data_IF_215136019163
#
_entry.id   IF_215136019163
#
_cell.length_a   1.000
_cell.length_b   1.000
_cell.length_c   1.000
_cell.angle_alpha   90.00
_cell.angle_beta   90.00
_cell.angle_gamma   90.00
#
_symmetry.space_group_name_H-M   'P 1'
#
loop_
_entity.id
_entity.type
_entity.pdbx_description
1 polymer ?
#
# COMPACT_ATOMS: atom_id res chain seq x y z
N UNK A 1 -1.55 -14.62 15.64
CA UNK A 1 -0.83 -13.53 14.43
C UNK A 1 -2.03 -12.15 14.25
N UNK A 2 -3.37 -12.51 13.83
CA UNK A 2 -4.42 -11.62 13.82
C UNK A 2 -4.46 -10.83 15.44
N UNK A 3 -4.65 -12.02 16.13
CA UNK A 3 -4.69 -10.88 18.07
C UNK A 3 -3.48 -10.25 18.17
N UNK A 4 -2.27 -10.76 18.04
CA UNK A 4 -1.31 -10.31 18.23
C UNK A 4 -0.94 -8.71 18.04
N UNK A 5 -1.51 -8.53 15.93
CA UNK A 5 -1.24 -7.72 15.57
C UNK A 5 -2.32 -6.18 15.94
N UNK A 6 -3.38 -7.09 16.42
CA UNK A 6 -4.41 -6.18 16.66
C UNK A 6 -3.80 -5.67 18.85
N UNK A 7 -2.95 -6.56 19.24
CA UNK A 7 -3.03 -6.03 20.63
C UNK A 7 -1.62 -4.89 20.31
N UNK A 8 -1.04 -5.25 19.29
CA UNK A 8 -0.14 -3.92 19.02
C UNK A 8 -0.55 -2.51 18.65
N UNK A 9 -2.16 -2.38 18.41
CA UNK A 9 -2.80 -1.75 17.97
C UNK A 9 -3.11 -0.64 19.40
N UNK A 10 -2.77 -1.51 20.69
CA UNK A 10 -3.32 -1.57 21.53
C UNK A 10 -2.55 -0.73 22.59
N UNK A 11 -1.35 -0.69 22.24
CA UNK A 11 0.03 -0.32 22.63
C UNK A 11 0.78 1.45 22.06
N UNK A 12 0.15 2.20 23.10
CA UNK A 12 0.79 3.51 22.76
C UNK A 12 2.13 3.37 22.70
N UNK A 13 3.25 4.15 22.14
CA UNK A 13 4.62 4.57 21.92
C UNK A 13 5.37 3.66 21.04
N UNK A 14 4.78 2.79 20.90
CA UNK A 14 5.41 2.39 19.73
C UNK A 14 5.83 3.18 18.57
N UNK A 15 7.14 3.00 17.84
CA UNK A 15 7.73 3.97 16.99
C UNK A 15 7.50 5.25 17.39
N UNK A 16 6.94 6.12 17.73
CA UNK A 16 6.11 6.79 18.09
C UNK A 16 5.11 7.49 17.17
N UNK A 17 4.34 6.43 16.56
CA UNK A 17 3.21 6.74 15.52
C UNK A 17 1.57 7.53 15.90
N UNK A 18 1.66 7.30 17.49
CA UNK A 18 0.94 8.00 18.64
C UNK A 18 1.28 9.64 17.88
N UNK A 19 2.42 9.75 18.19
CA UNK A 19 2.60 11.23 17.57
C UNK A 19 2.17 11.89 16.35
N UNK A 20 1.94 11.25 15.63
CA UNK A 20 1.68 11.36 14.00
C UNK A 20 0.42 10.81 14.03
N UNK A 21 -0.17 10.06 14.05
CA UNK A 21 -1.85 9.37 13.80
C UNK A 21 -3.02 10.41 14.56
N UNK A 22 -2.74 10.29 15.96
CA UNK A 22 -3.55 10.77 16.74
C UNK A 22 -3.35 12.59 16.49
N UNK A 23 -2.26 12.79 16.37
CA UNK A 23 -2.30 14.40 16.42
C UNK A 23 -2.62 14.67 14.67
N UNK A 24 -2.35 13.52 13.63
CA UNK A 24 -3.30 14.04 12.41
C UNK A 24 -4.88 13.97 12.77
N UNK A 25 -5.50 12.91 13.44
CA UNK A 25 -7.07 13.16 13.79
C UNK A 25 -7.38 13.91 14.36
N UNK A 26 -6.77 15.26 15.57
CA UNK A 26 -7.14 15.99 16.37
C UNK A 26 -7.08 17.55 14.97
N UNK A 27 -6.01 17.24 14.45
CA UNK A 27 -5.34 18.76 13.42
C UNK A 27 -6.88 18.85 12.43
N UNK A 28 -7.74 17.93 12.36
CA UNK A 28 -8.29 17.51 10.54
C UNK A 28 -9.76 18.58 11.23
N UNK A 29 -9.56 19.51 11.56
CA UNK A 29 -10.53 20.95 11.18
C UNK A 29 -9.91 22.15 10.51
N UNK A 30 -9.17 22.20 9.67
CA UNK A 30 -8.56 23.51 9.33
C UNK A 30 -8.46 23.48 7.80
N UNK A 31 -8.57 24.07 7.03
CA UNK A 31 -8.78 24.13 5.38
C UNK A 31 -6.93 24.93 5.51
N UNK A 32 -6.16 24.66 4.54
CA UNK A 32 -4.49 24.45 4.38
C UNK A 32 -4.43 24.91 3.02
N UNK A 33 -4.83 25.86 2.21
CA UNK A 33 -4.40 26.19 1.06
C UNK A 33 -2.92 26.28 1.13
N UNK A 34 -1.92 25.81 -0.19
CA UNK A 34 -0.49 26.31 0.12
C UNK A 34 0.71 25.58 0.77
N UNK A 35 0.04 24.54 1.18
CA UNK A 35 1.21 23.38 1.17
C UNK A 35 1.69 22.43 -0.22
N UNK A 36 2.88 22.65 -0.40
CA UNK A 36 3.49 22.07 -1.89
C UNK A 36 4.39 21.24 -1.04
N UNK A 37 4.25 19.73 -1.59
CA UNK A 37 4.84 18.98 -0.86
C UNK A 37 6.47 18.52 -0.62
N UNK A 38 7.11 18.62 0.64
CA UNK A 38 8.48 18.43 0.59
C UNK A 38 8.65 16.95 1.07
N UNK A 39 7.69 16.29 0.90
CA UNK A 39 8.13 14.71 1.23
C UNK A 39 9.02 13.83 0.59
N UNK A 40 9.23 14.69 -0.52
CA UNK A 40 10.47 14.02 -1.62
C UNK A 40 11.88 13.96 -0.82
N UNK A 41 12.55 13.19 -0.74
CA UNK A 41 13.22 12.72 0.20
C UNK A 41 13.58 13.35 1.77
N UNK A 42 12.56 12.98 2.24
CA UNK A 42 12.56 13.31 3.75
C UNK A 42 13.08 11.43 4.11
N UNK A 43 13.07 10.88 3.87
CA UNK A 43 13.41 9.37 4.49
C UNK A 43 14.99 9.36 3.70
N UNK A 44 15.54 8.73 4.29
CA UNK A 44 16.97 8.37 3.88
C UNK A 44 17.50 6.50 4.20
N UNK A 45 18.34 6.25 3.61
CA UNK A 45 18.63 4.93 3.52
C UNK A 45 19.70 4.39 4.90
N UNK A 46 20.27 5.41 5.42
CA UNK A 46 21.11 5.49 6.96
C UNK A 46 20.10 6.16 7.57
N UNK A 47 18.46 6.31 7.35
CA UNK A 47 18.21 6.24 9.08
C UNK A 47 18.20 5.35 9.69
N UNK A 48 18.59 5.39 11.10
CA UNK A 48 17.83 4.21 11.96
C UNK A 48 16.61 3.83 11.68
N UNK A 49 15.57 4.69 11.42
CA UNK A 49 13.87 4.21 11.69
C UNK A 49 13.21 5.36 10.45
N UNK A 50 13.09 5.18 9.06
CA UNK A 50 12.67 6.06 8.11
C UNK A 50 11.50 6.79 8.28
N UNK A 51 10.83 6.61 9.55
CA UNK A 51 9.72 7.07 9.70
C UNK A 51 10.12 8.18 11.21
N UNK A 52 10.58 7.38 11.92
CA UNK A 52 11.22 8.39 13.27
C UNK A 52 12.26 9.57 13.01
N UNK A 53 13.49 9.04 12.19
CA UNK A 53 14.48 10.04 11.77
C UNK A 53 14.24 11.04 10.50
N UNK A 54 13.20 9.57 9.72
CA UNK A 54 13.10 10.69 8.32
C UNK A 54 11.41 11.39 8.39
N UNK A 55 10.84 11.42 7.98
CA UNK A 55 9.20 11.97 8.15
C UNK A 55 9.13 12.47 9.69
N UNK A 56 9.37 12.35 11.03
CA UNK A 56 8.92 13.08 11.69
C UNK A 56 10.17 13.88 12.64
N UNK A 57 11.44 13.54 11.99
CA UNK A 57 12.17 14.60 12.26
C UNK A 57 12.69 15.82 10.98
N UNK A 58 12.05 15.52 9.82
CA UNK A 58 12.44 15.99 8.67
C UNK A 58 10.95 16.71 8.57
N UNK A 59 10.42 16.08 8.05
CA UNK A 59 8.75 16.65 7.70
C UNK A 59 7.43 16.25 8.01
N UNK A 60 7.33 16.79 9.15
CA UNK A 60 6.67 16.41 10.49
C UNK A 60 5.29 17.19 10.17
N UNK A 61 5.23 18.61 9.93
CA UNK A 61 4.53 19.18 9.75
C UNK A 61 3.34 19.24 8.78
N UNK A 62 4.40 18.99 7.45
CA UNK A 62 3.74 19.01 6.32
C UNK A 62 2.77 17.71 6.51
N UNK A 63 3.73 16.52 6.58
CA UNK A 63 3.16 15.24 6.82
C UNK A 63 1.45 15.55 7.42
N UNK A 64 1.86 16.13 8.44
CA UNK A 64 0.24 16.36 9.55
C UNK A 64 -0.63 17.27 9.04
N UNK A 65 -0.06 17.76 8.05
CA UNK A 65 -1.37 18.46 6.98
C UNK A 65 -1.73 17.70 6.08
N UNK A 66 -1.24 17.14 5.46
CA UNK A 66 -1.52 16.50 4.48
C UNK A 66 -2.41 15.01 5.27
N UNK A 67 -1.88 14.52 5.84
CA UNK A 67 -2.84 13.37 7.07
C UNK A 67 -4.26 14.04 7.85
N UNK A 68 -4.14 15.26 7.91
CA UNK A 68 -5.42 15.83 8.43
C UNK A 68 -6.62 16.05 7.42
N UNK A 69 -6.86 15.69 5.99
CA UNK A 69 -7.14 16.08 5.07
C UNK A 69 -8.02 14.47 4.72
N UNK A 70 -7.37 13.18 5.02
CA UNK A 70 -7.68 11.94 5.24
C UNK A 70 -8.97 12.08 6.57
N UNK A 71 -10.29 11.64 5.52
CA UNK A 71 -11.58 11.60 6.71
C UNK A 71 -12.32 10.42 5.63
N UNK A 72 -13.32 9.74 6.93
CA UNK A 72 -14.00 8.68 6.71
C UNK A 72 -15.06 8.78 7.65
N UNK A 73 -16.87 8.87 6.75
CA UNK A 73 -17.54 8.70 7.52
C UNK A 73 -18.32 7.35 7.62
N UNK A 74 -18.87 7.12 8.71
CA UNK A 74 -20.05 4.91 8.64
C UNK A 74 -20.78 5.20 7.04
N UNK A 75 -21.16 6.51 6.72
CA UNK A 75 -21.67 6.44 5.18
C UNK A 75 -21.11 5.92 4.16
N UNK A 76 -19.47 6.53 4.33
CA UNK A 76 -18.53 6.08 3.07
C UNK A 76 -17.78 5.00 3.30
N UNK A 77 -18.19 4.18 4.29
CA UNK A 77 -17.00 2.67 4.87
C UNK A 77 -16.98 1.81 3.94
N UNK A 78 -17.70 1.26 2.51
CA UNK A 78 -17.78 0.62 1.92
C UNK A 78 -16.94 1.15 0.44
N UNK A 79 -17.52 2.80 0.17
CA UNK A 79 -16.72 3.08 -1.20
C UNK A 79 -15.21 3.50 -0.57
N UNK A 80 -14.98 4.26 0.50
CA UNK A 80 -13.33 4.28 0.77
C UNK A 80 -12.77 2.80 1.29
N UNK A 81 -13.42 1.68 1.80
CA UNK A 81 -12.64 1.00 1.68
C UNK A 81 -12.34 0.24 0.51
N UNK A 82 -13.45 0.53 -0.20
CA UNK A 82 -12.85 0.05 -2.05
C UNK A 82 -11.55 0.86 -2.68
N UNK A 83 -11.70 2.34 -2.25
CA UNK A 83 -10.98 3.28 -2.69
C UNK A 83 -9.31 3.00 -2.09
N UNK A 84 -9.05 3.03 -0.74
CA UNK A 84 -8.37 2.58 -0.04
C UNK A 84 -7.46 1.22 -0.62
N UNK A 85 -8.40 0.13 -0.96
CA UNK A 85 -7.69 -1.38 -0.90
C UNK A 85 -7.08 -0.89 -2.41
N UNK A 86 -8.07 -0.18 -3.46
CA UNK A 86 -7.53 -0.21 -5.27
C UNK A 86 -6.48 0.50 -5.35
N UNK A 87 -6.34 1.54 -3.97
CA UNK A 87 -4.74 2.62 -3.93
C UNK A 87 -3.80 1.64 -3.95
N UNK A 88 -4.11 1.18 -2.53
CA UNK A 88 -2.44 0.45 -2.64
C UNK A 88 -1.81 -0.68 -3.02
N UNK A 89 -3.09 -0.57 -4.06
CA UNK A 89 -2.28 -2.23 -4.62
C UNK A 89 -1.76 -1.29 -6.66
N UNK A 90 -2.39 -0.46 -6.54
CA UNK A 90 -1.90 0.91 -7.71
C UNK A 90 -0.34 1.38 -7.37
N UNK A 91 -0.25 1.69 -6.65
CA UNK A 91 0.66 2.35 -5.85
C UNK A 91 1.64 1.52 -6.22
N UNK A 92 1.45 0.66 -5.02
CA UNK A 92 3.09 -0.77 -4.72
C UNK A 92 3.09 -1.27 -6.22
N UNK A 93 2.33 -1.32 -7.25
CA UNK A 93 2.24 -2.32 -8.22
C UNK A 93 3.31 -1.14 -9.16
N UNK A 94 2.60 0.16 -9.05
CA UNK A 94 3.30 0.88 -10.13
C UNK A 94 4.54 1.17 -9.59
N UNK A 95 5.05 1.58 -8.39
CA UNK A 95 6.31 1.46 -7.32
C UNK A 95 7.49 0.25 -7.64
N UNK A 96 6.87 -0.87 -8.47
CA UNK A 96 7.84 -1.93 -8.66
C UNK A 96 8.66 -2.03 -9.58
N UNK A 97 7.90 -1.04 -10.75
CA UNK A 97 8.13 -0.88 -11.97
C UNK A 97 9.38 0.40 -12.14
N UNK A 98 10.50 -0.32 -12.18
CA UNK A 98 11.75 0.76 -12.53
C UNK A 98 13.14 0.03 -13.43
N UNK A 99 12.42 0.69 -15.04
CA UNK A 99 13.39 0.31 -15.94
C UNK A 99 14.91 1.09 -15.65
N UNK A 100 15.92 0.21 -15.93
CA UNK A 100 15.99 -1.21 -16.31
C UNK A 100 15.80 -2.23 -15.59
N UNK A 101 15.01 -2.32 -14.57
CA UNK A 101 15.22 -3.16 -13.53
C UNK A 101 14.46 -3.84 -13.84
N UNK A 102 14.73 -5.54 -13.15
CA UNK A 102 13.64 -6.52 -13.47
C UNK A 102 12.34 -6.04 -12.10
N UNK A 103 11.29 -5.96 -12.14
CA UNK A 103 9.89 -5.92 -11.45
C UNK A 103 10.25 -6.65 -9.85
N UNK A 104 10.36 -5.17 -9.09
CA UNK A 104 10.38 -6.22 -7.53
C UNK A 104 9.32 -5.20 -6.97
N UNK A 105 8.62 -5.69 -5.91
CA UNK A 105 8.00 -4.82 -5.06
C UNK A 105 8.34 -3.91 -3.73
N UNK A 106 8.13 -3.45 -3.20
CA UNK A 106 8.89 -2.71 -2.02
C UNK A 106 8.09 -3.28 -1.34
N UNK A 107 9.02 -3.95 -0.27
CA UNK A 107 8.50 -5.11 1.09
C UNK A 107 7.69 -4.36 1.93
N UNK A 108 7.53 -2.89 2.25
CA UNK A 108 6.37 -2.39 3.21
C UNK A 108 5.22 -2.16 2.41
N UNK A 109 5.03 -1.44 1.06
CA UNK A 109 3.87 -1.73 0.36
C UNK A 109 3.22 -2.56 0.01
N UNK A 110 4.05 -3.69 -0.22
CA UNK A 110 3.18 -5.21 -0.66
C UNK A 110 2.42 -5.51 0.87
N UNK A 111 2.98 -5.14 2.41
CA UNK A 111 2.22 -5.50 3.28
C UNK A 111 1.05 -4.21 3.59
N UNK A 112 0.67 -3.49 2.53
CA UNK A 112 -0.25 -2.75 2.62
C UNK A 112 -1.37 -3.43 2.06
N UNK A 113 -0.98 -4.11 0.65
CA UNK A 113 -1.53 -4.85 -0.12
C UNK A 113 -2.17 -5.79 0.74
N UNK A 114 -1.24 -6.48 1.33
CA UNK A 114 -1.68 -8.07 2.30
C UNK A 114 -2.86 -7.82 3.60
N UNK A 115 -2.17 -6.38 4.01
CA UNK A 115 -3.31 -6.38 5.11
C UNK A 115 -4.38 -5.92 4.57
N UNK A 116 -4.94 -5.39 3.27
CA UNK A 116 -5.92 -5.00 2.83
C UNK A 116 -6.98 -5.53 2.79
N UNK A 117 -7.23 -6.99 2.85
CA UNK A 117 -8.56 -7.77 2.58
C UNK A 117 -9.02 -7.72 4.54
N UNK A 118 -8.19 -7.09 5.74
CA UNK A 118 -8.76 -7.44 6.77
C UNK A 118 -10.15 -6.12 6.86
N UNK A 119 -10.11 -4.76 6.57
CA UNK A 119 -10.78 -4.25 6.38
C UNK A 119 -12.57 -4.51 5.61
N UNK A 120 -12.04 -4.92 4.45
CA UNK A 120 -13.77 -5.58 4.34
C UNK A 120 -14.29 -6.76 4.90
N UNK A 121 -13.10 -7.27 5.76
CA UNK A 121 -13.50 -8.41 6.90
C UNK A 121 -14.11 -7.66 7.96
N UNK A 122 -13.69 -6.81 8.68
CA UNK A 122 -13.64 -6.12 10.24
C UNK A 122 -15.06 -5.08 9.27
N UNK A 123 -15.41 -4.61 8.94
CA UNK A 123 -16.51 -3.83 8.12
C UNK A 123 -17.55 -5.12 7.99
N UNK A 124 -18.09 -6.65 8.12
CA UNK A 124 -19.06 -7.37 8.16
C UNK A 124 -19.05 -7.53 9.63
N UNK A 125 -18.31 -7.28 10.35
CA UNK A 125 -18.41 -7.56 11.67
C UNK A 125 -19.79 -6.94 12.48
N UNK A 126 -20.69 -7.35 12.82
CA UNK A 126 -21.97 -6.59 13.41
C UNK A 126 -21.72 -6.00 14.70
N UNK A 127 -20.52 -6.86 15.47
CA UNK A 127 -20.18 -6.79 17.21
C UNK A 127 -19.52 -5.29 17.07
N UNK A 128 -18.98 -4.84 15.70
CA UNK A 128 -17.89 -3.63 15.92
C UNK A 128 -18.76 -2.01 15.13
N UNK A 129 -18.77 -1.10 15.77
CA UNK A 129 -19.65 -0.24 15.70
C UNK A 129 -19.22 0.45 14.56
N UNK A 130 -19.50 1.22 13.33
CA UNK A 130 -19.09 1.90 12.20
C UNK A 130 -18.50 2.86 12.40
N UNK A 131 -18.74 3.24 13.03
CA UNK A 131 -17.76 4.65 13.25
C UNK A 131 -16.39 4.52 14.21
N UNK A 132 -16.39 3.14 14.75
CA UNK A 132 -15.00 2.65 14.93
C UNK A 132 -14.31 1.77 13.77
N UNK A 133 -15.26 1.63 12.71
CA UNK A 133 -14.86 0.80 11.60
C UNK A 133 -14.09 1.92 10.66
N UNK A 134 -15.15 3.18 10.85
CA UNK A 134 -14.39 4.25 9.91
C UNK A 134 -13.00 5.04 10.41
N UNK A 135 -12.87 5.06 12.17
CA UNK A 135 -11.83 4.95 12.43
C UNK A 135 -10.40 4.09 12.21
N UNK A 136 -10.72 3.25 12.33
CA UNK A 136 -9.99 2.33 11.66
C UNK A 136 -9.44 2.59 10.38
N UNK A 137 -10.22 2.23 9.33
CA UNK A 137 -10.21 3.30 8.09
C UNK A 137 -9.02 4.31 7.81
N UNK A 138 -9.88 5.62 8.60
CA UNK A 138 -9.11 6.43 8.37
C UNK A 138 -7.45 6.39 9.00
N UNK A 139 -7.17 5.91 9.98
CA UNK A 139 -5.74 5.54 10.04
C UNK A 139 -5.48 4.71 9.39
N UNK A 140 -5.63 3.54 8.94
CA UNK A 140 -4.82 2.45 7.82
C UNK A 140 -4.41 3.39 6.94
N UNK A 141 -5.53 4.18 5.93
CA UNK A 141 -5.04 5.56 4.85
C UNK A 141 -3.82 6.59 5.53
N UNK A 142 -4.20 6.59 6.54
CA UNK A 142 -3.16 7.83 7.12
C UNK A 142 -1.54 7.25 7.54
N UNK A 143 -1.93 5.88 7.72
CA UNK A 143 -0.50 4.87 7.90
C UNK A 143 0.25 4.78 6.50
N UNK A 144 -1.01 4.00 5.69
CA UNK A 144 -0.23 3.96 3.77
C UNK A 144 0.28 5.50 3.39
N UNK A 145 0.01 6.11 3.82
CA UNK A 145 0.68 7.18 3.11
C UNK A 145 2.03 7.91 3.96
N UNK A 146 1.98 7.59 5.78
CA UNK A 146 3.31 7.98 5.83
C UNK A 146 4.61 7.16 5.15
N UNK A 147 3.56 5.41 5.37
CA UNK A 147 5.03 4.89 5.03
C UNK A 147 5.12 4.68 3.57
N UNK A 148 4.59 5.64 2.60
CA UNK A 148 4.67 5.74 1.35
C UNK A 148 5.88 7.00 1.28
N UNK A 149 5.93 7.90 2.21
CA UNK A 149 6.35 9.02 2.50
C UNK A 149 7.72 8.38 2.77
N UNK A 150 7.88 7.48 4.02
CA UNK A 150 9.41 6.33 4.83
C UNK A 150 9.71 6.06 2.93
N UNK A 151 9.18 5.14 2.02
CA UNK A 151 9.79 4.50 1.36
C UNK A 151 10.49 5.43 0.09
N UNK A 152 10.51 6.90 0.51
CA UNK A 152 11.58 7.36 -0.61
C UNK A 152 10.10 8.38 -1.40
N UNK A 153 8.93 8.03 -1.62
CA UNK A 153 8.30 8.34 -2.43
C UNK A 153 8.49 7.59 -4.22
N UNK A 154 8.26 6.53 -3.98
CA UNK A 154 8.65 5.88 -5.50
C UNK A 154 7.79 6.15 -6.33
N UNK A 155 8.36 6.58 -7.53
CA UNK A 155 7.16 6.99 -8.73
C UNK A 155 6.48 5.77 -9.21
N UNK A 156 5.29 6.41 -9.17
CA UNK A 156 3.57 5.21 -10.02
C UNK A 156 3.52 5.52 -11.13
N UNK A 157 3.33 4.74 -12.00
CA UNK A 157 2.74 4.99 -13.32
C UNK A 157 1.64 3.96 -13.90
N UNK A 158 0.62 4.58 -14.11
CA UNK A 158 -0.27 3.42 -14.99
C UNK A 158 -0.13 3.19 -16.18
N UNK A 159 0.58 3.82 -17.08
CA UNK A 159 1.38 3.52 -18.00
C UNK A 159 2.09 2.53 -18.02
N UNK A 160 2.90 2.80 -16.81
CA UNK A 160 3.92 1.28 -17.23
C UNK A 160 3.32 0.19 -16.71
N UNK A 161 2.36 0.22 -15.82
CA UNK A 161 1.91 -1.18 -15.19
C UNK A 161 0.66 -1.66 -16.95
N UNK A 162 0.09 -0.73 -17.42
CA UNK A 162 -0.33 -1.05 -18.67
C UNK A 162 0.43 -1.73 -20.08
N UNK A 163 1.50 -1.26 -20.18
CA UNK A 163 2.80 -1.61 -20.90
C UNK A 163 3.85 -2.65 -20.17
N UNK A 164 3.77 -3.32 -18.95
CA UNK A 164 4.48 -4.55 -18.52
C UNK A 164 4.22 -5.90 -19.17
N UNK A 165 5.31 -6.32 -19.92
CA UNK A 165 4.83 -7.58 -20.55
C UNK A 165 5.92 -8.82 -19.49
N UNK A 166 4.86 -9.49 -19.16
CA UNK A 166 5.48 -10.27 -18.30
C UNK A 166 5.94 -11.60 -19.13
N UNK A 167 6.85 -12.20 -17.96
CA UNK A 167 8.27 -13.31 -18.35
C UNK A 167 7.03 -14.00 -17.85
N UNK A 168 6.81 -14.01 -17.16
CA UNK A 168 5.69 -15.81 -17.04
C UNK A 168 4.14 -15.27 -17.40
N UNK A 169 3.85 -16.08 -18.48
CA UNK A 169 2.56 -15.85 -18.83
C UNK A 169 1.90 -17.18 -18.00
N UNK A 170 1.19 -16.69 -17.26
CA UNK A 170 -0.59 -17.02 -16.62
C UNK A 170 -1.41 -17.16 -17.15
N UNK A 171 -2.33 -17.87 -17.39
CA UNK A 171 -3.49 -18.22 -18.11
C UNK A 171 -4.99 -18.16 -16.49
N UNK A 172 -5.99 -17.86 -17.17
CA UNK A 172 -6.99 -18.06 -16.19
C UNK A 172 -7.29 -16.51 -16.01
N UNK A 173 -8.35 -16.20 -14.67
CA UNK A 173 -8.64 -15.30 -14.05
C UNK A 173 -7.30 -14.61 -13.20
N UNK A 174 -7.54 -12.89 -12.52
CA UNK A 174 -6.44 -13.05 -11.49
C UNK A 174 -6.54 -14.34 -10.31
N UNK A 175 -7.83 -14.36 -9.94
CA UNK A 175 -7.86 -15.46 -8.63
C UNK A 175 -7.16 -16.99 -9.10
N UNK A 176 -7.29 -17.34 -10.37
CA UNK A 176 -6.65 -18.33 -10.76
C UNK A 176 -4.90 -18.47 -10.32
N UNK A 177 -4.20 -17.14 -11.44
CA UNK A 177 -3.27 -16.86 -11.44
C UNK A 177 -2.66 -16.78 -10.12
N UNK A 178 -3.38 -16.28 -9.12
CA UNK A 178 -2.59 -16.53 -7.43
C UNK A 178 -2.23 -17.46 -6.45
N UNK A 179 -2.54 -18.73 -7.93
CA UNK A 179 -2.41 -20.21 -7.12
C UNK A 179 -1.53 -20.36 -7.46
N UNK A 180 -0.34 -19.96 -8.34
CA UNK A 180 0.83 -20.84 -8.57
C UNK A 180 1.81 -20.02 -7.31
N UNK A 181 1.70 -19.33 -6.36
CA UNK A 181 2.23 -18.96 -5.65
C UNK A 181 2.47 -19.79 -4.05
N UNK A 182 1.11 -20.72 -4.15
CA UNK A 182 0.90 -21.36 -2.61
C UNK A 182 1.99 -22.32 -2.61
N UNK A 183 2.64 -22.93 -3.63
CA UNK A 183 3.97 -23.28 -3.00
C UNK A 183 5.58 -22.85 -3.60
N UNK A 184 5.42 -21.80 -3.88
CA UNK A 184 6.64 -20.50 -3.56
C UNK A 184 7.29 -21.00 -2.64
N UNK A 185 7.07 -20.95 -1.43
CA UNK A 185 8.23 -21.42 -0.08
C UNK A 185 8.93 -20.08 0.27
N UNK A 186 8.21 -18.84 0.39
CA UNK A 186 8.41 -17.77 1.16
C UNK A 186 7.53 -18.00 2.68
N UNK A 187 8.24 -16.77 3.39
CA UNK A 187 7.28 -16.83 4.75
C UNK A 187 5.63 -16.57 4.45
N UNK A 188 5.11 -16.67 3.43
CA UNK A 188 3.44 -16.11 2.85
C UNK A 188 3.78 -14.93 2.27
N UNK A 189 4.38 -13.99 2.08
CA UNK A 189 3.95 -13.16 1.82
C UNK A 189 3.74 -12.59 0.15
N UNK A 190 4.11 -13.54 -0.48
CA UNK A 190 3.94 -13.37 -1.91
C UNK A 190 2.18 -14.12 -2.65
N UNK A 191 1.77 -14.76 -1.74
CA UNK A 191 0.77 -15.76 -2.00
C UNK A 191 -0.28 -14.94 -1.49
N UNK A 192 0.08 -13.89 -0.01
CA UNK A 192 -1.30 -13.62 0.64
C UNK A 192 -1.12 -12.02 -0.65
N UNK A 193 -0.17 -11.37 -0.94
CA UNK A 193 -0.28 -10.44 -2.08
C UNK A 193 -1.22 -10.95 -3.25
N UNK A 194 -0.56 -11.97 -3.41
CA UNK A 194 -1.44 -12.11 -4.97
C UNK A 194 -3.02 -12.61 -4.57
N UNK A 195 -3.16 -13.17 -3.39
CA UNK A 195 -4.76 -13.50 -3.05
C UNK A 195 -5.14 -11.57 -2.89
N UNK A 196 -4.75 -10.93 -2.03
CA UNK A 196 -5.03 -9.78 -1.67
C UNK A 196 -5.37 -9.03 -2.84
N UNK A 197 -4.19 -8.83 -4.14
CA UNK A 197 -4.95 -8.20 -4.92
C UNK A 197 -6.27 -9.15 -5.76
N UNK A 198 -6.38 -10.40 -5.97
CA UNK A 198 -7.42 -10.97 -6.87
C UNK A 198 -8.56 -10.33 -5.77
N UNK A 199 -8.71 -10.34 -4.42
CA UNK A 199 -9.82 -9.94 -3.10
C UNK A 199 -9.73 -8.75 -4.21
N UNK A 200 -8.68 -7.60 -4.05
CA UNK A 200 -9.43 -5.81 -4.37
C UNK A 200 -9.73 -5.74 -6.19
N UNK A 201 -9.49 -6.75 -7.11
CA UNK A 201 -10.07 -6.75 -8.24
C UNK A 201 -11.34 -7.55 -7.89
N UNK A 202 -12.10 -8.34 -7.29
CA UNK A 202 -13.45 -8.45 -6.85
C UNK A 202 -14.51 -7.93 -6.63
N UNK A 203 -13.49 -6.96 -5.20
CA UNK A 203 -14.50 -5.69 -4.61
C UNK A 203 -14.61 -4.78 -5.20
N UNK A 204 -13.64 -4.13 -6.32
CA UNK A 204 -14.02 -3.18 -6.55
C UNK A 204 -14.47 -2.75 -7.91
N UNK A 205 -15.07 -4.36 -8.14
CA UNK A 205 -16.28 -4.40 -9.51
C UNK A 205 -17.12 -3.00 -9.34
N UNK A 206 -18.24 -2.95 -8.29
CA UNK A 206 -19.51 -2.39 -8.07
C UNK A 206 -18.55 -1.02 -8.25
N UNK A 207 -17.51 -0.75 -8.52
CA UNK A 207 -17.06 0.55 -8.32
C UNK A 207 -16.30 0.88 -9.54
N UNK A 208 -16.36 0.37 -10.67
CA UNK A 208 -15.47 0.43 -11.99
C UNK A 208 -15.79 1.44 -12.80
N UNK A 209 -16.65 2.35 -12.21
CA UNK A 209 -17.11 3.63 -12.77
C UNK A 209 -16.58 4.61 -12.47
N UNK A 210 -15.90 4.71 -11.01
CA UNK A 210 -15.77 5.69 -10.24
C UNK A 210 -14.39 6.10 -10.45
N UNK A 211 -14.10 7.55 -10.57
CA UNK A 211 -12.99 8.51 -10.85
C UNK A 211 -11.62 7.92 -10.51
N UNK A 212 -11.42 7.27 -9.03
CA UNK A 212 -10.27 6.86 -8.31
C UNK A 212 -9.86 5.23 -8.92
N UNK A 213 -11.15 4.51 -9.86
CA UNK A 213 -11.04 3.32 -9.86
C UNK A 213 -9.97 2.98 -11.20
N UNK A 214 -8.36 2.81 -11.12
CA UNK A 214 -7.73 3.26 -12.42
C UNK A 214 -7.68 2.41 -13.26
N UNK A 215 -7.01 1.19 -12.16
CA UNK A 215 -6.93 0.01 -12.93
C UNK A 215 -8.19 -0.41 -13.24
N UNK A 216 -8.28 -0.61 -14.54
CA UNK A 216 -9.84 -1.17 -15.41
C UNK A 216 -9.67 -2.53 -16.40
N UNK A 217 -10.76 -3.14 -16.17
CA UNK A 217 -10.93 -4.73 -16.80
C UNK A 217 -9.87 -5.13 -16.41
N UNK A 218 -10.30 -6.61 -16.55
CA UNK A 218 -9.60 -7.72 -16.44
C UNK A 218 -8.05 -8.34 -16.78
N UNK A 219 -8.02 -7.36 -17.91
CA UNK A 219 -6.85 -7.42 -18.79
C UNK A 219 -5.46 -6.93 -17.43
N UNK A 220 -6.11 -5.95 -16.88
CA UNK A 220 -5.19 -4.87 -16.05
C UNK A 220 -5.01 -5.46 -14.79
N UNK A 221 -5.71 -6.34 -14.59
CA UNK A 221 -5.55 -6.92 -13.14
C UNK A 221 -4.72 -8.18 -13.85
N UNK A 222 -4.83 -9.11 -15.16
CA UNK A 222 -3.99 -9.85 -14.70
C UNK A 222 -2.37 -9.35 -15.39
N UNK A 223 -2.30 -8.71 -15.48
CA UNK A 223 -1.01 -7.69 -15.73
C UNK A 223 -0.11 -7.61 -14.37
N UNK A 224 -1.14 -6.97 -13.12
CA UNK A 224 -0.65 -7.18 -12.28
C UNK A 224 -0.51 -8.10 -11.33
N UNK A 225 -1.04 -9.12 -11.73
CA UNK A 225 -0.99 -10.52 -11.60
C UNK A 225 0.28 -11.06 -11.65
N UNK A 226 0.72 -11.17 -13.08
CA UNK A 226 1.83 -11.20 -14.05
C UNK A 226 3.01 -10.88 -12.94
N UNK A 227 3.01 -9.01 -12.74
CA UNK A 227 4.05 -8.44 -11.90
C UNK A 227 3.82 -9.04 -10.55
N UNK A 228 3.25 -9.74 -9.87
CA UNK A 228 3.13 -10.07 -8.60
C UNK A 228 4.15 -11.81 -8.85
N UNK A 229 4.17 -12.28 -9.41
CA UNK A 229 4.58 -13.36 -9.86
C UNK A 229 5.93 -13.54 -10.27
N UNK A 230 6.43 -12.35 -11.42
CA UNK A 230 7.65 -12.30 -11.82
C UNK A 230 8.56 -11.80 -10.75
N UNK A 231 8.24 -10.95 -9.78
CA UNK A 231 8.68 -9.99 -8.85
C UNK A 231 9.33 -11.03 -8.05
N UNK A 232 8.32 -12.14 -7.41
CA UNK A 232 9.03 -13.08 -6.31
C UNK A 232 9.61 -14.56 -7.51
N UNK A 233 9.52 -14.75 -8.43
CA UNK A 233 9.99 -15.65 -8.69
C UNK A 233 11.08 -15.50 -9.83
N UNK A 234 11.49 -14.21 -10.04
CA UNK A 234 12.75 -13.27 -10.41
C UNK A 234 13.60 -13.60 -9.79
N UNK A 235 14.95 -13.25 -10.82
CA UNK A 235 16.39 -12.98 -10.14
C UNK A 235 16.48 -12.03 -8.49
N UNK A 236 17.65 -12.52 -7.95
CA UNK A 236 18.00 -11.98 -6.91
C UNK A 236 16.48 -11.69 -5.48
N UNK A 237 16.98 -10.85 -4.75
CA UNK A 237 15.99 -10.77 -3.30
C UNK A 237 14.73 -10.53 -3.61
N UNK A 238 13.92 -11.24 -2.75
CA UNK A 238 12.31 -10.90 -3.10
C UNK A 238 11.59 -9.71 -3.47
N UNK A 239 12.23 -8.37 -2.44
CA UNK A 239 12.02 -7.28 -2.26
C UNK A 239 12.54 -6.49 -1.76
N UNK A 240 12.77 -4.93 -2.58
CA UNK A 240 13.77 -3.75 -2.31
C UNK A 240 12.68 -3.22 -0.77
N UNK A 241 13.32 -2.32 -0.64
CA UNK A 241 13.10 -2.01 1.01
C UNK A 241 14.04 -0.26 0.85
N UNK A 242 12.60 0.63 0.74
CA UNK A 242 12.82 2.04 -0.17
C UNK A 242 12.72 1.98 -1.45
N UNK A 243 11.49 1.87 -2.21
CA UNK A 243 11.69 1.90 -3.64
C UNK A 243 11.84 3.21 -4.46
N UNK A 244 11.40 4.11 -3.03
CA UNK A 244 11.88 5.80 -3.79
C UNK A 244 13.15 6.04 -3.97
N UNK A 245 13.77 5.44 -3.02
CA UNK A 245 15.56 5.58 -3.00
C UNK A 245 16.43 4.77 -3.99
N UNK A 246 17.31 5.15 -4.74
CA UNK A 246 17.95 5.06 -6.03
C UNK A 246 19.06 3.89 -5.68
N UNK A 247 19.69 3.91 -4.72
CA UNK A 247 20.71 3.48 -4.30
C UNK A 247 20.22 1.72 -3.86
N UNK A 248 18.99 1.52 -3.76
CA UNK A 248 18.06 -0.18 -3.76
C UNK A 248 18.21 -0.89 -4.80
N UNK A 249 18.10 0.27 -5.77
CA UNK A 249 18.06 -0.92 -7.17
C UNK A 249 19.23 -0.96 -7.62
N UNK A 250 20.46 -0.94 -7.04
CA UNK A 250 21.79 -1.30 -7.83
C UNK A 250 21.72 -2.50 -7.83
N UNK A 251 21.45 -3.03 -6.69
CA UNK A 251 21.89 -4.81 -6.96
C UNK A 251 20.19 -5.79 -7.43
N UNK A 252 19.23 -5.14 -7.69
CA UNK A 252 17.92 -5.11 -8.59
C UNK A 252 18.79 -5.88 -10.37
N UNK A 253 18.63 -7.12 -10.45
CA UNK A 253 19.29 -7.63 -12.20
C UNK A 253 18.45 -6.11 -12.70
N UNK A 254 18.93 -6.48 -14.43
CA UNK A 254 18.43 -5.67 -15.64
C UNK A 254 17.56 -6.61 -16.13
#
# INVERSE_FOLDING_TARGET
MVAEAMAQTCVHGTEGLDRILLEAERRARVSLDGISPPFLACARLDDGDEIADGVLARAKEPMLALLGRIRVTPEQLEEKTAEMFHAIVYVASGAAIRPPHHVKYDYFLMHHINAGPFYPTANRQPWIPDAAKARLLEWKMRMDVVQYAARGCPSFSLDDILRYEAEIRLEGSPRDMSKVLHDFGDDGHAIEQARATAVCHELTRSCADRPWAVLRGDETWRTVQHMVVDAVQGPGRLYVRGAGMEEVWKDVPL
#
